data_IF_808917639606
#
_entry.id   IF_808917639606
#
_cell.length_a   1.000
_cell.length_b   1.000
_cell.length_c   1.000
_cell.angle_alpha   90.00
_cell.angle_beta   90.00
_cell.angle_gamma   90.00
#
_symmetry.space_group_name_H-M   'P 1'
#
loop_
_entity.id
_entity.type
_entity.pdbx_description
1 polymer ?
#
# COMPACT_ATOMS: atom_id res chain seq x y z
N UNK A 1 -75.50 -25.66 -27.23
CA UNK A 1 -74.94 -26.56 -28.13
C UNK A 1 -74.13 -25.34 -28.39
N UNK A 2 -72.68 -24.89 -27.73
CA UNK A 2 -71.57 -25.85 -27.90
C UNK A 2 -70.29 -24.80 -29.17
N UNK A 3 -69.86 -23.87 -28.89
CA UNK A 3 -68.71 -23.29 -29.71
C UNK A 3 -67.31 -23.47 -28.92
N UNK A 4 -66.51 -23.98 -29.07
CA UNK A 4 -65.53 -24.47 -28.53
C UNK A 4 -64.53 -23.05 -28.48
N UNK A 5 -63.64 -22.98 -27.12
CA UNK A 5 -62.73 -21.87 -26.92
C UNK A 5 -61.29 -22.36 -27.59
N UNK A 6 -60.57 -20.94 -28.51
CA UNK A 6 -59.76 -21.51 -29.44
C UNK A 6 -58.39 -21.38 -28.41
N UNK A 7 -57.27 -22.48 -28.83
CA UNK A 7 -55.89 -22.79 -28.38
C UNK A 7 -55.35 -21.47 -28.25
N UNK A 8 -54.65 -20.90 -26.55
CA UNK A 8 -54.12 -19.78 -26.83
C UNK A 8 -52.64 -20.60 -26.23
N UNK A 9 -51.49 -20.61 -27.28
CA UNK A 9 -50.21 -21.08 -26.78
C UNK A 9 -49.76 -19.68 -25.94
N UNK A 10 -49.40 -19.74 -24.66
CA UNK A 10 -48.37 -18.81 -23.86
C UNK A 10 -47.37 -18.59 -24.36
N UNK A 11 -46.95 -17.67 -24.73
CA UNK A 11 -45.55 -16.58 -25.07
C UNK A 11 -44.77 -16.29 -23.52
N UNK A 12 -43.92 -17.23 -23.66
CA UNK A 12 -43.05 -17.44 -21.87
C UNK A 12 -41.95 -15.96 -22.40
N UNK A 13 -42.63 -14.92 -21.75
CA UNK A 13 -42.07 -14.00 -21.64
C UNK A 13 -40.19 -13.95 -21.35
N UNK A 14 -39.07 -12.83 -21.79
CA UNK A 14 -38.31 -12.74 -21.92
C UNK A 14 -37.25 -12.77 -20.24
N UNK A 15 -38.49 -12.43 -19.71
CA UNK A 15 -38.63 -11.89 -17.46
C UNK A 15 -38.42 -13.48 -17.33
N UNK A 16 -38.63 -14.65 -17.90
CA UNK A 16 -39.03 -15.84 -16.99
C UNK A 16 -37.74 -16.91 -17.30
N UNK A 17 -37.00 -16.53 -18.35
CA UNK A 17 -35.63 -17.34 -19.06
C UNK A 17 -34.51 -16.63 -18.49
N UNK A 18 -34.17 -15.47 -18.07
CA UNK A 18 -33.42 -14.37 -17.07
C UNK A 18 -33.59 -15.36 -15.33
N UNK A 19 -35.01 -15.85 -14.73
CA UNK A 19 -34.93 -16.31 -13.72
C UNK A 19 -34.53 -17.54 -13.50
N UNK A 20 -34.81 -18.39 -14.17
CA UNK A 20 -34.55 -19.63 -14.84
C UNK A 20 -33.32 -20.11 -14.41
N UNK A 21 -32.81 -19.29 -15.84
CA UNK A 21 -30.80 -19.54 -15.62
C UNK A 21 -30.71 -18.88 -14.36
N UNK A 22 -31.23 -17.66 -13.39
CA UNK A 22 -30.35 -17.65 -12.26
C UNK A 22 -30.22 -19.07 -11.69
N UNK A 23 -31.31 -19.53 -11.34
CA UNK A 23 -31.90 -20.75 -10.67
C UNK A 23 -30.75 -21.85 -10.70
N UNK A 24 -30.88 -21.84 -12.31
CA UNK A 24 -29.50 -23.26 -12.56
C UNK A 24 -28.12 -22.63 -11.92
N UNK A 25 -27.66 -21.83 -11.98
CA UNK A 25 -26.34 -21.01 -11.53
C UNK A 25 -26.20 -21.80 -10.46
N UNK A 26 -27.22 -20.90 -8.96
CA UNK A 26 -27.32 -20.90 -7.78
C UNK A 26 -27.10 -22.48 -7.69
N UNK A 27 -27.94 -23.31 -8.51
CA UNK A 27 -28.12 -24.83 -7.95
C UNK A 27 -26.35 -25.33 -8.27
N UNK A 28 -26.01 -25.08 -9.47
CA UNK A 28 -25.11 -25.54 -10.28
C UNK A 28 -23.31 -25.21 -9.47
N UNK A 29 -23.32 -24.12 -8.67
CA UNK A 29 -22.38 -23.25 -8.54
C UNK A 29 -22.58 -23.22 -6.93
N UNK A 30 -23.33 -23.87 -5.95
CA UNK A 30 -23.69 -24.07 -4.42
C UNK A 30 -23.14 -22.74 -3.83
N UNK A 31 -23.38 -21.70 -4.64
CA UNK A 31 -22.78 -20.28 -3.98
C UNK A 31 -24.16 -19.17 -4.59
N UNK A 32 -24.72 -18.52 -3.75
CA UNK A 32 -25.62 -17.42 -4.02
C UNK A 32 -25.18 -16.59 -4.89
N UNK A 33 -25.85 -16.17 -6.48
CA UNK A 33 -25.32 -15.34 -7.31
C UNK A 33 -25.19 -14.31 -6.68
N UNK A 34 -25.85 -13.78 -5.80
CA UNK A 34 -25.41 -12.52 -5.12
C UNK A 34 -24.08 -12.02 -4.54
N UNK A 35 -23.21 -13.04 -4.76
CA UNK A 35 -21.81 -13.04 -4.39
C UNK A 35 -21.39 -13.44 -5.55
N UNK A 36 -21.06 -13.94 -6.77
CA UNK A 36 -21.02 -14.06 -7.74
C UNK A 36 -20.65 -12.52 -8.73
N UNK A 37 -19.35 -11.69 -8.58
CA UNK A 37 -19.31 -10.39 -9.24
C UNK A 37 -18.58 -11.32 -10.36
N UNK A 38 -19.72 -10.44 -11.24
CA UNK A 38 -19.69 -10.78 -12.80
C UNK A 38 -21.24 -10.67 -13.41
N UNK A 39 -20.78 -11.02 -15.02
CA UNK A 39 -22.04 -11.01 -15.61
C UNK A 39 -22.76 -12.96 -16.10
N UNK A 40 -23.40 -13.35 -15.38
CA UNK A 40 -23.96 -14.52 -15.72
C UNK A 40 -24.65 -14.64 -17.00
N UNK A 41 -25.18 -14.08 -17.33
CA UNK A 41 -26.13 -14.39 -18.22
C UNK A 41 -24.69 -14.33 -20.15
N UNK A 42 -23.46 -13.36 -19.61
CA UNK A 42 -22.57 -13.66 -20.78
C UNK A 42 -21.76 -14.72 -21.02
N UNK A 43 -21.88 -15.51 -19.16
CA UNK A 43 -21.27 -17.02 -18.64
C UNK A 43 -22.07 -17.91 -19.46
N UNK A 44 -23.23 -17.61 -19.02
CA UNK A 44 -24.09 -18.61 -19.92
C UNK A 44 -23.96 -18.91 -21.58
N UNK A 45 -24.14 -17.31 -21.83
CA UNK A 45 -23.77 -17.66 -23.44
C UNK A 45 -22.59 -17.61 -23.89
N UNK A 46 -21.44 -17.81 -23.15
CA UNK A 46 -20.18 -18.61 -23.48
C UNK A 46 -20.27 -19.74 -23.32
N UNK A 47 -20.73 -19.96 -22.04
CA UNK A 47 -20.67 -21.86 -21.49
C UNK A 47 -21.43 -22.55 -22.87
N UNK A 48 -22.31 -21.88 -23.77
CA UNK A 48 -23.12 -22.33 -24.54
C UNK A 48 -22.30 -22.00 -26.37
N UNK A 49 -21.30 -21.96 -25.97
CA UNK A 49 -20.43 -22.00 -27.25
C UNK A 49 -19.91 -23.22 -27.58
N UNK A 50 -19.52 -23.72 -29.09
CA UNK A 50 -18.57 -24.34 -29.05
C UNK A 50 -16.90 -24.00 -28.73
N UNK A 51 -16.49 -24.83 -28.10
CA UNK A 51 -14.62 -24.83 -27.59
C UNK A 51 -15.04 -23.80 -26.18
N UNK A 52 -16.05 -24.08 -25.75
CA UNK A 52 -16.07 -23.54 -24.64
C UNK A 52 -15.09 -23.91 -23.44
N UNK A 53 -14.55 -25.07 -23.55
CA UNK A 53 -13.31 -26.12 -22.42
C UNK A 53 -12.04 -25.37 -22.61
N UNK A 54 -11.47 -24.81 -24.27
CA UNK A 54 -10.77 -24.81 -24.53
C UNK A 54 -10.57 -23.05 -24.18
N UNK A 55 -11.32 -22.44 -24.39
CA UNK A 55 -12.08 -20.99 -23.96
C UNK A 55 -11.73 -20.99 -22.52
N UNK A 56 -11.88 -21.96 -21.64
CA UNK A 56 -12.24 -21.63 -20.22
C UNK A 56 -10.66 -22.07 -19.66
N UNK A 57 -9.91 -23.17 -20.12
CA UNK A 57 -8.52 -23.30 -20.10
C UNK A 57 -7.84 -22.19 -20.23
N UNK A 58 -8.08 -21.23 -21.28
CA UNK A 58 -7.29 -20.21 -22.14
C UNK A 58 -7.87 -18.78 -20.83
N UNK A 59 -8.62 -18.89 -20.47
CA UNK A 59 -9.03 -18.04 -19.71
C UNK A 59 -8.92 -17.84 -18.28
N UNK A 60 -8.64 -19.16 -17.55
CA UNK A 60 -7.95 -19.63 -16.34
C UNK A 60 -6.72 -18.94 -16.14
N UNK A 61 -5.71 -18.78 -17.03
CA UNK A 61 -4.66 -18.59 -17.13
C UNK A 61 -4.81 -16.79 -16.17
N UNK A 62 -5.62 -16.54 -16.33
CA UNK A 62 -5.93 -14.92 -15.92
C UNK A 62 -6.53 -14.93 -14.45
N UNK A 63 -6.59 -16.29 -13.86
CA UNK A 63 -6.44 -16.41 -12.43
C UNK A 63 -7.94 -15.49 -11.57
N UNK A 64 -8.80 -15.43 -12.59
CA UNK A 64 -10.02 -14.40 -12.20
C UNK A 64 -9.71 -13.38 -11.82
N UNK A 65 -9.01 -12.65 -12.63
CA UNK A 65 -8.55 -10.90 -12.87
C UNK A 65 -9.90 -10.57 -13.43
N UNK A 66 -10.56 -9.71 -12.57
CA UNK A 66 -11.88 -8.64 -12.83
C UNK A 66 -11.76 -7.92 -13.80
N UNK A 67 -10.32 -7.45 -14.62
CA UNK A 67 -10.39 -6.81 -15.80
C UNK A 67 -8.57 -7.08 -16.36
N UNK A 68 -9.01 -8.21 -17.18
CA UNK A 68 -7.33 -8.85 -17.44
C UNK A 68 -7.13 -8.06 -18.72
N UNK A 69 -5.42 -7.47 -18.91
CA UNK A 69 -5.61 -7.24 -20.21
C UNK A 69 -5.44 -8.01 -21.36
N UNK A 70 -5.95 -7.50 -22.31
CA UNK A 70 -5.74 -8.57 -23.65
C UNK A 70 -4.61 -7.99 -24.28
N UNK A 71 -3.98 -8.84 -24.78
CA UNK A 71 -2.81 -8.44 -25.67
C UNK A 71 -2.85 -9.70 -27.36
N UNK A 72 -2.39 -8.29 -27.91
CA UNK A 72 -2.70 -9.41 -29.52
C UNK A 72 -1.34 -9.14 -30.06
N UNK A 73 -0.62 -10.37 -30.68
CA UNK A 73 0.34 -10.41 -31.81
C UNK A 73 1.04 -11.99 -31.61
N UNK A 74 2.16 -11.77 -31.69
CA UNK A 74 3.39 -12.98 -32.23
C UNK A 74 4.69 -13.28 -31.49
N UNK A 75 5.08 -14.02 -30.57
CA UNK A 75 6.11 -14.48 -30.16
C UNK A 75 6.82 -15.30 -30.84
N UNK A 76 8.02 -15.03 -31.01
CA UNK A 76 9.16 -16.28 -31.78
C UNK A 76 10.25 -16.47 -30.97
N UNK A 77 10.39 -17.61 -30.91
CA UNK A 77 11.64 -18.15 -30.19
C UNK A 77 12.64 -18.33 -30.96
N UNK A 78 13.91 -17.66 -30.93
CA UNK A 78 14.91 -17.89 -32.22
C UNK A 78 15.93 -18.05 -31.66
N UNK A 79 16.62 -18.91 -32.17
CA UNK A 79 18.05 -19.91 -31.54
C UNK A 79 19.04 -18.57 -31.57
N UNK A 80 19.36 -18.41 -30.71
CA UNK A 80 20.60 -16.97 -30.58
C UNK A 80 21.84 -17.26 -31.43
N UNK A 81 22.29 -18.00 -31.58
CA UNK A 81 23.67 -18.34 -32.36
C UNK A 81 23.29 -18.78 -34.01
N UNK A 82 22.10 -18.95 -34.35
CA UNK A 82 21.59 -19.34 -36.01
C UNK A 82 20.97 -18.51 -36.48
N UNK A 83 19.86 -17.78 -35.41
CA UNK A 83 18.96 -16.86 -35.98
C UNK A 83 17.69 -17.47 -35.95
N UNK A 84 17.70 -19.28 -36.43
CA UNK A 84 16.60 -20.16 -36.53
C UNK A 84 15.75 -19.61 -35.66
N UNK A 85 14.12 -19.54 -36.35
CA UNK A 85 12.83 -19.90 -34.81
C UNK A 85 12.58 -21.17 -34.86
N UNK A 86 12.76 -21.25 -33.63
CA UNK A 86 12.53 -22.35 -33.27
C UNK A 86 10.92 -23.03 -32.52
N UNK A 87 10.31 -21.86 -32.42
CA UNK A 87 9.07 -21.66 -31.60
C UNK A 87 8.24 -20.19 -32.54
N UNK A 88 7.34 -20.68 -32.52
CA UNK A 88 6.40 -19.41 -32.99
C UNK A 88 4.80 -19.74 -32.32
N UNK A 89 4.16 -18.60 -31.48
CA UNK A 89 3.25 -18.49 -30.85
C UNK A 89 2.30 -17.36 -31.54
N UNK A 90 1.31 -17.67 -31.95
CA UNK A 90 0.38 -16.56 -32.69
C UNK A 90 -1.06 -16.41 -31.49
N UNK A 91 -1.42 -15.16 -31.56
CA UNK A 91 -2.37 -15.14 -30.14
C UNK A 91 -4.30 -15.18 -31.41
N UNK A 92 -3.33 -15.24 -32.61
CA UNK A 92 -4.99 -15.71 -33.47
C UNK A 92 -5.33 -17.23 -33.61
N UNK A 93 -4.14 -17.78 -33.25
CA UNK A 93 -4.49 -19.45 -33.07
C UNK A 93 -5.59 -19.91 -31.31
N UNK A 94 -5.51 -18.42 -30.71
CA UNK A 94 -6.49 -18.84 -29.58
C UNK A 94 -7.99 -18.46 -29.46
N UNK A 95 -8.75 -19.04 -28.43
CA UNK A 95 -10.51 -18.78 -28.63
C UNK A 95 -10.84 -17.41 -28.97
N UNK A 96 -10.26 -16.43 -28.93
CA UNK A 96 -10.56 -14.84 -28.78
C UNK A 96 -9.89 -14.22 -29.06
N UNK A 97 -8.69 -14.67 -29.93
CA UNK A 97 -7.53 -14.03 -30.80
C UNK A 97 -6.90 -12.88 -29.67
N UNK A 98 -6.75 -13.34 -28.56
CA UNK A 98 -6.48 -12.28 -27.53
C UNK A 98 -5.52 -13.60 -26.49
N UNK A 99 -4.51 -12.99 -25.68
CA UNK A 99 -3.95 -13.65 -25.25
C UNK A 99 -3.79 -13.27 -23.42
N UNK A 100 -5.09 -13.39 -22.75
CA UNK A 100 -4.97 -12.82 -20.78
C UNK A 100 -3.99 -12.79 -20.18
N UNK A 101 -3.93 -11.59 -19.43
CA UNK A 101 -2.96 -11.28 -18.52
C UNK A 101 -3.48 -10.79 -17.25
N UNK A 102 -3.81 -11.70 -16.21
CA UNK A 102 -3.62 -10.49 -14.81
C UNK A 102 -3.41 -8.87 -14.62
N UNK A 103 -4.34 -8.22 -14.21
CA UNK A 103 -3.99 -6.98 -14.73
C UNK A 103 -2.66 -6.03 -13.75
N UNK A 104 -2.68 -7.11 -12.50
CA UNK A 104 -1.76 -7.23 -11.70
C UNK A 104 -1.74 -5.86 -10.81
N UNK A 105 -3.26 -4.94 -10.29
CA UNK A 105 -3.43 -4.38 -9.46
C UNK A 105 -3.53 -4.91 -8.62
N UNK A 106 -2.46 -4.00 -7.30
CA UNK A 106 -2.92 -4.06 -6.28
C UNK A 106 -3.78 -3.65 -4.89
N UNK A 107 -4.64 -3.26 -5.84
CA UNK A 107 -6.13 -2.61 -5.45
C UNK A 107 -7.50 -3.25 -5.35
N UNK A 108 -7.50 -4.21 -4.47
CA UNK A 108 -8.89 -4.84 -3.85
C UNK A 108 -10.08 -4.47 -4.20
N UNK A 109 -10.21 -3.07 -4.22
CA UNK A 109 -11.38 -2.80 -4.88
C UNK A 109 -11.65 -2.42 -6.50
N UNK A 110 -10.60 -3.03 -7.15
CA UNK A 110 -10.52 -2.98 -8.67
C UNK A 110 -10.31 -4.33 -8.98
N UNK A 111 -9.75 -5.19 -8.46
CA UNK A 111 -9.27 -6.63 -9.08
C UNK A 111 -9.03 -7.23 -7.49
N UNK A 112 -10.31 -8.12 -6.57
CA UNK A 112 -9.53 -8.79 -5.67
C UNK A 112 -8.68 -10.06 -5.78
N UNK A 113 -9.00 -10.47 -7.02
CA UNK A 113 -8.00 -11.13 -7.48
C UNK A 113 -6.55 -11.40 -7.40
N UNK A 114 -6.36 -10.33 -8.13
CA UNK A 114 -4.70 -9.71 -8.60
C UNK A 114 -3.90 -9.34 -7.03
N UNK A 115 -4.76 -8.30 -6.22
CA UNK A 115 -4.40 -7.78 -5.01
C UNK A 115 -4.05 -8.98 -3.92
N UNK A 116 -4.87 -9.97 -3.89
CA UNK A 116 -4.82 -11.36 -3.05
C UNK A 116 -3.55 -11.97 -3.55
N UNK A 117 -3.05 -12.10 -4.46
CA UNK A 117 -2.17 -12.27 -5.16
C UNK A 117 -0.99 -11.84 -4.86
N UNK A 118 -1.37 -10.82 -5.10
CA UNK A 118 -0.20 -9.31 -4.58
C UNK A 118 0.34 -9.76 -3.23
N UNK A 119 -0.55 -9.61 -2.37
CA UNK A 119 -0.43 -9.48 -0.72
C UNK A 119 0.27 -11.17 -0.90
N UNK A 120 0.02 -12.22 -1.02
CA UNK A 120 0.80 -13.57 -0.50
C UNK A 120 2.23 -13.42 -1.28
N UNK A 121 2.13 -13.02 -2.60
CA UNK A 121 4.01 -12.41 -3.03
C UNK A 121 4.64 -11.67 -1.80
N UNK A 122 3.60 -10.88 -1.47
CA UNK A 122 4.53 -9.41 -0.95
C UNK A 122 5.31 -10.13 0.85
N UNK A 123 3.56 -11.19 1.31
CA UNK A 123 4.08 -11.80 2.16
C UNK A 123 5.18 -12.67 2.44
N UNK A 124 5.09 -13.29 1.49
CA UNK A 124 6.41 -14.53 1.35
C UNK A 124 7.67 -13.85 0.77
N UNK A 125 8.14 -12.60 0.16
CA UNK A 125 9.14 -12.09 0.23
C UNK A 125 9.75 -11.16 1.48
N UNK A 126 8.62 -10.81 1.90
CA UNK A 126 8.76 -10.30 3.57
C UNK A 126 9.07 -10.79 4.32
N UNK A 127 8.69 -12.35 4.53
CA UNK A 127 8.60 -13.84 5.00
C UNK A 127 10.02 -14.07 4.94
N UNK A 128 10.34 -14.67 3.81
CA UNK A 128 11.83 -15.18 3.40
C UNK A 128 12.98 -14.32 3.88
N UNK A 129 12.74 -12.96 3.66
CA UNK A 129 13.50 -11.54 4.29
C UNK A 129 13.77 -11.55 5.01
N UNK A 130 12.91 -12.20 6.46
CA UNK A 130 13.62 -12.10 7.78
C UNK A 130 13.41 -13.44 8.18
N UNK A 131 13.09 -14.32 8.13
CA UNK A 131 12.99 -15.57 8.48
C UNK A 131 14.21 -17.02 8.00
N UNK A 132 14.48 -16.47 6.61
CA UNK A 132 14.77 -17.49 5.53
C UNK A 132 14.07 -18.02 4.60
N UNK A 133 14.54 -19.24 4.14
CA UNK A 133 13.64 -19.79 3.00
C UNK A 133 13.61 -18.87 1.47
N UNK A 134 13.19 -19.69 0.34
CA UNK A 134 13.12 -19.17 -1.04
C UNK A 134 14.62 -18.86 -1.72
N UNK A 135 15.89 -19.36 -1.24
CA UNK A 135 16.88 -19.36 -1.83
C UNK A 135 17.59 -18.21 -0.62
N UNK A 136 16.91 -17.77 0.29
CA UNK A 136 17.26 -16.59 1.55
C UNK A 136 17.89 -17.61 2.64
N UNK A 137 19.25 -17.57 3.12
CA UNK A 137 19.60 -18.32 4.57
C UNK A 137 18.78 -17.90 6.25
N UNK A 138 18.63 -19.06 6.52
CA UNK A 138 17.62 -19.02 7.79
C UNK A 138 18.78 -18.15 8.51
N UNK A 139 19.77 -17.97 8.67
CA UNK A 139 20.77 -16.66 9.51
C UNK A 139 20.11 -15.45 9.40
N UNK A 140 19.63 -15.06 8.51
CA UNK A 140 18.84 -13.50 8.17
C UNK A 140 18.21 -13.39 9.70
N UNK A 141 17.51 -14.20 10.09
CA UNK A 141 16.60 -14.30 11.34
C UNK A 141 17.42 -13.37 12.58
N UNK A 142 18.61 -13.95 12.35
CA UNK A 142 19.78 -13.16 13.51
C UNK A 142 20.49 -11.93 13.24
N UNK A 143 20.17 -11.31 11.83
CA UNK A 143 20.20 -10.04 11.19
C UNK A 143 19.45 -8.57 12.01
N UNK A 144 20.41 -7.51 12.39
CA UNK A 144 19.70 -6.54 12.62
C UNK A 144 18.69 -5.84 11.95
N UNK A 145 17.54 -6.03 12.10
CA UNK A 145 15.79 -5.23 11.42
C UNK A 145 15.52 -4.16 12.56
N UNK A 146 14.56 -3.35 11.67
CA UNK A 146 13.83 -2.16 12.28
C UNK A 146 12.71 -1.99 11.38
N UNK A 147 11.52 -1.96 11.81
CA UNK A 147 10.44 -1.80 11.25
C UNK A 147 10.29 0.00 11.83
N UNK A 148 10.21 0.84 10.91
CA UNK A 148 9.85 2.23 10.89
C UNK A 148 9.06 2.69 10.51
N UNK A 149 8.03 3.35 11.50
CA UNK A 149 6.88 4.56 10.81
C UNK A 149 7.35 5.87 10.41
N UNK A 150 7.68 6.25 9.44
CA UNK A 150 7.50 7.58 8.83
C UNK A 150 6.18 8.40 8.63
N UNK A 151 5.97 9.80 9.66
CA UNK A 151 4.24 9.56 9.78
C UNK A 151 4.91 11.19 8.89
N UNK A 152 3.93 11.44 8.57
CA UNK A 152 3.97 12.79 7.47
C UNK A 152 3.60 13.69 8.74
N UNK A 153 4.09 15.31 8.29
CA UNK A 153 4.19 16.40 9.32
C UNK A 153 2.23 16.63 9.46
N UNK A 154 2.02 17.56 10.36
CA UNK A 154 0.45 18.33 10.43
C UNK A 154 1.09 19.69 9.73
N UNK A 155 -0.56 19.12 8.92
CA UNK A 155 -1.01 20.10 7.90
C UNK A 155 -2.46 21.03 8.55
N UNK A 156 -2.80 20.79 9.40
CA UNK A 156 -3.84 21.12 10.48
C UNK A 156 -4.61 20.55 10.75
N UNK A 157 -5.32 20.81 11.61
CA UNK A 157 -6.26 19.74 12.84
C UNK A 157 -7.76 19.26 12.30
N UNK A 158 -7.22 17.73 12.07
CA UNK A 158 -8.76 16.88 11.72
C UNK A 158 -9.08 16.02 12.48
N UNK A 159 -10.82 15.85 12.61
CA UNK A 159 -11.19 14.85 13.17
C UNK A 159 -10.40 13.23 13.13
N UNK A 160 -10.23 12.72 14.45
CA UNK A 160 -9.83 11.06 14.94
C UNK A 160 -10.66 10.23 15.54
N UNK A 161 -10.13 9.67 15.20
CA UNK A 161 -10.67 8.57 16.20
C UNK A 161 -9.91 7.72 17.63
N UNK A 162 -9.02 8.24 18.62
CA UNK A 162 -8.52 7.30 18.90
C UNK A 162 -8.83 6.08 19.90
N UNK A 163 -7.93 5.42 18.88
CA UNK A 163 -7.59 3.93 19.42
C UNK A 163 -8.97 3.26 18.63
N UNK A 164 -8.56 1.71 18.14
CA UNK A 164 -9.44 1.23 17.31
C UNK A 164 -10.70 0.54 18.59
N UNK A 165 -11.91 1.01 17.93
CA UNK A 165 -12.96 0.45 18.68
C UNK A 165 -13.16 1.00 20.53
N UNK A 166 -12.81 2.26 20.16
CA UNK A 166 -12.53 3.26 22.08
C UNK A 166 -13.73 4.19 21.24
N UNK A 167 -14.92 4.16 22.68
CA UNK A 167 -15.99 5.12 22.47
C UNK A 167 -15.19 6.49 23.23
N UNK A 168 -14.14 6.69 22.50
CA UNK A 168 -13.60 8.36 23.10
C UNK A 168 -13.98 9.58 22.47
N UNK A 169 -14.26 10.31 22.69
CA UNK A 169 -14.46 11.93 22.08
C UNK A 169 -12.92 12.16 20.96
N UNK A 170 -13.61 12.43 19.91
CA UNK A 170 -12.66 12.68 18.68
C UNK A 170 -11.89 13.35 19.16
N UNK A 171 -11.56 14.89 19.43
CA UNK A 171 -10.41 15.36 19.98
C UNK A 171 -11.17 16.66 21.14
N UNK A 172 -11.15 16.22 22.09
CA UNK A 172 -11.24 16.49 23.67
C UNK A 172 -10.60 17.62 23.66
N UNK A 173 -10.59 19.24 23.79
CA UNK A 173 -10.41 20.13 24.52
C UNK A 173 -11.08 21.44 25.54
N UNK A 174 -10.70 21.20 26.71
CA UNK A 174 -11.26 21.68 27.92
C UNK A 174 -11.44 23.67 27.17
N UNK A 175 -10.55 24.05 27.08
CA UNK A 175 -10.80 25.31 26.77
C UNK A 175 -11.41 26.03 25.58
N UNK A 176 -12.18 24.76 24.85
CA UNK A 176 -12.66 24.95 23.51
C UNK A 176 -12.43 25.95 22.72
N UNK A 177 -11.35 25.77 22.12
CA UNK A 177 -10.64 26.97 21.02
C UNK A 177 -11.19 27.09 19.58
N UNK A 178 -11.17 28.26 19.37
CA UNK A 178 -11.97 29.03 18.25
C UNK A 178 -10.65 28.86 17.07
N UNK A 179 -10.89 29.11 15.74
CA UNK A 179 -9.50 29.69 14.68
C UNK A 179 -10.32 31.08 14.52
N UNK A 180 -9.20 31.84 13.91
CA UNK A 180 -9.40 32.85 13.17
C UNK A 180 -10.50 32.71 12.29
N UNK A 181 -11.06 32.07 11.42
CA UNK A 181 -12.15 31.71 10.67
C UNK A 181 -13.49 31.21 11.66
N UNK A 182 -13.21 31.30 12.98
CA UNK A 182 -14.52 31.07 13.93
C UNK A 182 -15.07 29.37 13.86
N UNK A 183 -14.17 28.70 13.28
CA UNK A 183 -14.62 27.36 13.36
C UNK A 183 -13.74 26.46 14.81
N UNK A 184 -14.52 25.66 15.91
CA UNK A 184 -13.86 24.81 16.91
C UNK A 184 -12.96 24.12 16.53
N UNK A 185 -12.12 24.10 16.99
CA UNK A 185 -10.84 23.69 16.62
C UNK A 185 -10.87 22.28 17.82
N UNK A 186 -11.93 21.88 18.40
CA UNK A 186 -11.96 20.58 19.07
C UNK A 186 -12.97 19.98 18.75
N UNK A 187 -13.36 19.03 18.99
CA UNK A 187 -15.14 17.70 18.62
C UNK A 187 -14.95 16.81 19.90
N UNK A 188 -15.87 16.97 20.41
CA UNK A 188 -16.12 15.67 21.35
C UNK A 188 -17.18 14.80 20.97
N UNK A 189 -17.81 14.79 19.98
CA UNK A 189 -18.01 13.55 18.86
C UNK A 189 -17.74 12.18 19.45
N UNK A 190 -17.63 11.14 19.56
CA UNK A 190 -17.51 9.89 18.94
C UNK A 190 -17.62 9.21 17.74
N UNK A 191 -16.77 9.46 17.03
CA UNK A 191 -16.86 8.88 15.83
C UNK A 191 -17.30 7.40 15.55
N UNK A 192 -18.08 6.69 14.49
CA UNK A 192 -18.05 5.01 14.99
C UNK A 192 -17.16 5.10 13.62
N UNK A 193 -16.46 3.75 13.50
CA UNK A 193 -15.77 2.96 12.35
C UNK A 193 -16.50 3.64 10.88
N UNK A 194 -15.51 3.99 9.75
CA UNK A 194 -15.79 5.03 8.53
C UNK A 194 -16.53 5.99 8.88
N UNK A 195 -16.75 6.05 9.78
CA UNK A 195 -17.31 8.12 9.83
C UNK A 195 -16.81 8.54 8.65
N UNK A 196 -17.37 9.26 8.02
CA UNK A 196 -16.94 10.14 7.06
C UNK A 196 -15.82 11.70 7.02
N UNK A 197 -16.30 11.99 8.34
CA UNK A 197 -15.55 13.46 8.68
C UNK A 197 -14.26 12.78 9.39
N UNK A 198 -13.87 11.47 9.94
CA UNK A 198 -12.48 10.92 9.70
C UNK A 198 -11.46 11.13 9.43
N UNK A 199 -10.53 12.15 9.75
CA UNK A 199 -9.10 12.45 8.18
C UNK A 199 -9.63 13.82 7.69
N UNK A 200 -11.06 14.75 7.93
CA UNK A 200 -11.12 15.54 7.31
C UNK A 200 -11.03 16.71 8.76
N UNK A 201 -9.95 17.40 7.79
CA UNK A 201 -10.08 19.04 8.84
C UNK A 201 -11.18 19.53 9.40
N UNK A 202 -10.92 20.16 11.23
CA UNK A 202 -12.16 20.91 12.00
C UNK A 202 -12.71 21.93 10.93
N UNK A 203 -11.28 22.92 10.53
CA UNK A 203 -11.46 24.05 9.75
C UNK A 203 -10.80 23.95 8.36
N UNK A 204 -11.77 24.25 7.23
CA UNK A 204 -10.82 24.04 5.69
C UNK A 204 -10.03 24.55 5.53
N UNK A 205 -10.55 25.95 6.27
CA UNK A 205 -9.65 27.47 5.64
C UNK A 205 -8.10 27.32 6.60
N UNK A 206 -8.47 26.50 7.54
CA UNK A 206 -6.88 26.48 8.51
C UNK A 206 -5.96 25.64 7.88
N UNK A 207 -6.33 24.07 7.14
CA UNK A 207 -5.72 23.63 6.26
C UNK A 207 -5.13 23.76 5.42
N UNK A 208 -3.28 23.35 5.57
CA UNK A 208 -2.55 23.61 4.60
C UNK A 208 -2.48 22.74 3.67
N UNK A 209 -3.47 22.47 2.36
CA UNK A 209 -3.65 22.06 1.34
C UNK A 209 -2.29 21.55 0.27
N UNK A 210 -2.31 23.04 0.21
CA UNK A 210 -0.26 23.28 -0.29
C UNK A 210 0.28 22.04 -0.41
N UNK A 211 1.12 22.42 1.02
CA UNK A 211 1.62 21.14 1.67
C UNK A 211 1.51 20.29 2.25
N UNK A 212 0.34 19.94 2.05
CA UNK A 212 -0.20 18.10 2.28
C UNK A 212 0.19 18.11 0.57
N UNK A 213 -0.22 18.33 -0.63
CA UNK A 213 -0.11 17.95 -1.74
C UNK A 213 1.23 18.14 -2.30
N UNK A 214 2.03 18.78 -2.07
CA UNK A 214 3.73 18.70 -1.99
C UNK A 214 4.14 17.67 -1.65
N UNK A 215 4.11 17.43 0.17
CA UNK A 215 4.37 16.42 0.74
C UNK A 215 4.34 14.76 0.38
N UNK A 216 2.73 14.93 -0.16
CA UNK A 216 2.04 13.70 -1.17
C UNK A 216 3.50 13.57 -2.73
N UNK A 217 3.48 14.23 -3.20
CA UNK A 217 4.45 14.95 -4.31
C UNK A 217 5.76 14.39 -3.89
N UNK A 218 6.34 14.61 -3.10
CA UNK A 218 7.85 14.84 -2.85
C UNK A 218 8.23 13.50 -1.67
N UNK A 219 7.02 12.96 -1.16
CA UNK A 219 7.48 11.66 -0.44
C UNK A 219 8.53 10.53 -0.71
N UNK A 220 8.23 10.26 -1.86
CA UNK A 220 9.07 9.18 -2.96
C UNK A 220 10.20 9.76 -2.85
N UNK A 221 10.98 11.01 -3.30
CA UNK A 221 12.02 11.82 -3.62
C UNK A 221 12.61 11.95 -2.08
N UNK A 222 12.34 12.11 -1.02
CA UNK A 222 12.30 12.37 0.16
C UNK A 222 12.75 10.99 0.82
N UNK A 223 12.23 9.33 0.33
CA UNK A 223 12.40 8.71 0.90
C UNK A 223 13.68 8.24 0.57
N UNK A 224 14.07 8.47 -0.68
CA UNK A 224 15.57 7.77 -1.88
C UNK A 224 16.21 8.75 -1.46
N UNK A 225 16.64 9.82 -0.80
CA UNK A 225 17.56 11.12 0.03
C UNK A 225 17.35 10.62 1.04
N UNK A 226 16.54 10.38 2.10
CA UNK A 226 17.07 9.61 3.41
C UNK A 226 17.73 8.43 3.22
N UNK A 227 16.65 7.62 2.28
CA UNK A 227 18.13 5.99 2.38
C UNK A 227 19.36 6.38 1.82
N UNK A 228 19.35 7.24 0.91
CA UNK A 228 21.11 7.69 0.59
C UNK A 228 22.12 7.99 1.65
N UNK A 229 21.30 8.62 2.43
CA UNK A 229 22.02 9.72 3.89
C UNK A 229 22.02 8.15 4.82
N UNK A 230 21.17 7.61 5.13
CA UNK A 230 21.46 6.45 5.62
C UNK A 230 22.60 5.42 5.41
N UNK A 231 22.78 4.94 3.92
CA UNK A 231 23.65 4.56 3.27
C UNK A 231 24.87 4.81 3.68
N UNK A 232 25.11 5.93 3.56
CA UNK A 232 26.46 6.69 3.32
C UNK A 232 27.06 6.96 4.92
N UNK A 233 25.99 7.37 5.86
CA UNK A 233 26.37 7.68 7.06
C UNK A 233 27.08 5.94 7.69
N UNK A 234 26.27 5.07 7.35
CA UNK A 234 26.27 3.46 8.09
C UNK A 234 27.35 2.86 7.20
N UNK A 235 27.98 3.94 6.28
CA UNK A 235 29.05 3.14 5.40
C UNK A 235 28.76 1.87 4.64
N UNK A 236 27.39 2.01 4.29
CA UNK A 236 26.90 0.48 3.27
C UNK A 236 26.39 1.23 2.29
N UNK A 237 28.16 1.44 1.33
CA UNK A 237 28.16 1.53 0.11
C UNK A 237 29.25 0.36 -0.30
N UNK A 238 29.64 0.60 -1.81
CA UNK A 238 30.13 -0.42 -2.73
C UNK A 238 31.36 -0.88 -2.18
N UNK A 239 32.09 0.05 -1.39
CA UNK A 239 33.88 -0.35 -0.71
C UNK A 239 33.15 -0.47 0.94
N UNK A 240 32.15 -0.62 1.53
CA UNK A 240 31.54 -0.81 2.63
C UNK A 240 31.49 -2.45 2.75
N UNK A 241 31.45 -2.70 4.37
CA UNK A 241 31.23 -4.11 4.63
C UNK A 241 29.96 -4.30 5.50
N UNK A 242 28.73 -3.07 5.04
CA UNK A 242 27.48 -3.55 5.02
C UNK A 242 26.90 -3.13 4.12
N UNK A 243 25.61 -4.11 4.05
CA UNK A 243 24.67 -3.64 3.23
C UNK A 243 23.20 -3.31 3.81
N UNK A 244 22.41 -2.42 3.44
CA UNK A 244 21.18 -2.50 4.00
C UNK A 244 20.23 -2.40 2.34
N UNK A 245 19.65 -3.89 3.40
CA UNK A 245 18.29 -4.25 2.18
C UNK A 245 16.94 -3.61 3.33
N UNK A 246 15.79 -3.34 2.35
CA UNK A 246 14.49 -2.76 3.24
C UNK A 246 13.46 -3.39 2.39
N UNK A 247 12.58 -3.43 2.65
CA UNK A 247 10.76 -3.33 2.21
C UNK A 247 10.43 -2.02 2.16
N UNK A 248 9.20 -1.38 1.79
CA UNK A 248 8.40 -0.40 2.12
C UNK A 248 6.90 -0.60 1.68
N UNK A 249 6.30 0.19 2.15
CA UNK A 249 4.60 0.24 2.38
C UNK A 249 4.89 1.55 1.93
N UNK A 250 3.69 2.32 0.81
CA UNK A 250 3.16 3.66 1.35
C UNK A 250 1.46 3.31 1.50
N UNK A 251 1.29 3.97 2.12
CA UNK A 251 0.00 4.22 2.96
C UNK A 251 -0.64 5.54 3.37
N UNK A 252 -1.91 5.61 2.87
CA UNK A 252 -2.79 6.79 2.87
C UNK A 252 -3.23 6.71 4.40
N UNK A 253 -3.11 7.57 5.04
CA UNK A 253 -4.00 7.95 6.48
C UNK A 253 -5.14 8.19 5.89
N UNK A 254 -6.05 8.04 7.17
CA UNK A 254 -7.71 8.62 6.43
C UNK A 254 -7.74 9.95 5.88
N UNK A 255 -6.68 11.06 6.44
CA UNK A 255 -6.43 12.41 5.79
C UNK A 255 -5.87 12.36 4.65
N UNK A 256 -5.98 11.36 3.53
CA UNK A 256 -5.02 11.04 2.02
C UNK A 256 -3.74 11.79 2.06
N UNK A 257 -3.12 11.69 3.11
CA UNK A 257 -1.83 11.76 3.64
C UNK A 257 -0.71 10.56 3.56
N UNK A 258 0.15 10.78 2.95
CA UNK A 258 1.35 9.52 3.07
C UNK A 258 2.14 9.32 3.82
N UNK A 259 1.93 8.09 4.99
CA UNK A 259 3.11 7.36 5.89
C UNK A 259 3.85 6.28 4.66
N UNK A 260 4.84 6.56 5.46
CA UNK A 260 5.34 4.97 4.79
C UNK A 260 5.96 4.11 6.13
N UNK A 261 5.83 2.59 6.07
CA UNK A 261 6.24 1.42 6.77
C UNK A 261 7.20 1.48 6.09
N UNK A 262 8.54 0.80 6.65
CA UNK A 262 9.49 0.00 6.01
C UNK A 262 9.95 -0.73 7.22
N UNK A 263 10.45 -1.71 6.78
CA UNK A 263 11.27 -2.70 7.11
C UNK A 263 12.87 -2.84 6.95
N UNK A 264 13.56 -2.89 7.82
CA UNK A 264 15.12 -2.01 7.06
C UNK A 264 15.97 -3.42 7.66
N UNK A 265 16.67 -4.27 7.06
CA UNK A 265 17.68 -4.70 7.65
C UNK A 265 19.27 -4.71 7.39
N UNK A 266 19.99 -4.86 8.03
CA UNK A 266 21.53 -4.79 8.00
C UNK A 266 22.22 -5.94 7.63
N UNK A 267 22.63 -6.31 6.76
CA UNK A 267 23.63 -8.14 6.24
C UNK A 267 25.10 -7.49 6.27
N UNK A 268 26.05 -8.34 6.15
CA UNK A 268 27.54 -7.82 5.91
C UNK A 268 27.54 -7.86 4.70
N UNK A 269 28.88 -7.70 3.78
CA UNK A 269 28.61 -7.36 2.23
C UNK A 269 29.90 -7.88 2.27
N UNK A 270 30.18 -8.92 1.45
CA UNK A 270 31.15 -9.85 0.43
C UNK A 270 31.35 -8.51 -0.52
N UNK A 271 32.48 -8.59 -1.13
CA UNK A 271 33.01 -7.90 -2.12
C UNK A 271 33.34 -8.65 -3.35
N UNK A 272 33.48 -9.96 -3.25
CA UNK A 272 33.53 -11.02 -4.48
C UNK A 272 32.60 -12.16 -4.70
N UNK A 273 31.45 -11.68 -3.83
CA UNK A 273 30.33 -12.47 -3.99
C UNK A 273 28.65 -11.29 -3.60
N UNK A 274 28.70 -10.62 -4.28
CA UNK A 274 27.53 -9.47 -4.21
C UNK A 274 26.25 -10.07 -3.97
N UNK A 275 25.89 -11.49 -4.41
CA UNK A 275 24.73 -12.08 -3.94
C UNK A 275 24.39 -12.68 -2.28
N UNK A 276 25.49 -12.85 -1.89
CA UNK A 276 25.91 -13.78 -0.55
C UNK A 276 25.24 -12.46 0.60
N UNK A 277 24.45 -13.54 1.47
CA UNK A 277 23.74 -12.94 2.20
C UNK A 277 24.56 -13.00 3.78
N UNK A 278 25.18 -12.45 4.20
CA UNK A 278 26.18 -12.90 5.36
C UNK A 278 25.65 -11.92 6.43
N UNK A 279 25.92 -12.73 7.94
CA UNK A 279 25.58 -11.70 9.09
C UNK A 279 26.51 -10.44 8.76
N UNK A 280 26.47 -9.49 9.54
CA UNK A 280 27.20 -8.05 9.74
C UNK A 280 28.37 -8.34 10.83
N UNK A 281 29.86 -8.74 10.46
CA UNK A 281 30.76 -8.78 10.59
C UNK A 281 30.82 -8.23 11.81
N UNK A 282 30.73 -6.70 12.20
CA UNK A 282 30.68 -6.34 13.44
C UNK A 282 29.73 -5.40 13.91
N UNK A 283 29.13 -5.89 14.89
CA UNK A 283 27.91 -5.06 15.23
C UNK A 283 28.69 -4.77 16.94
N UNK A 284 29.82 -3.82 16.71
CA UNK A 284 30.45 -3.61 18.18
C UNK A 284 29.29 -2.61 19.09
N UNK A 285 28.77 -3.07 19.70
CA UNK A 285 27.48 -2.42 21.03
C UNK A 285 27.43 -0.77 20.81
N UNK A 286 28.57 0.06 20.13
CA UNK A 286 28.34 0.91 19.81
C UNK A 286 27.75 1.33 18.36
N UNK A 287 28.15 0.06 17.18
CA UNK A 287 26.54 0.77 16.28
C UNK A 287 25.14 0.01 16.65
N UNK A 288 24.90 -0.57 17.44
CA UNK A 288 23.63 -1.07 17.56
C UNK A 288 23.15 0.17 18.57
N UNK A 289 23.81 0.97 19.34
CA UNK A 289 23.48 2.04 20.08
C UNK A 289 23.39 3.07 19.20
N UNK A 290 24.09 3.44 17.96
CA UNK A 290 23.94 4.65 17.14
C UNK A 290 22.88 4.30 16.33
N UNK A 291 22.59 2.85 16.05
CA UNK A 291 21.00 2.59 15.53
C UNK A 291 20.20 2.87 16.14
N UNK A 292 20.04 2.75 17.34
CA UNK A 292 19.17 3.08 18.57
C UNK A 292 19.02 4.81 18.56
N UNK A 293 20.32 5.29 18.52
CA UNK A 293 19.96 6.25 18.98
C UNK A 293 20.86 7.64 17.94
N UNK A 294 20.83 6.95 16.43
CA UNK A 294 20.46 8.23 15.17
C UNK A 294 19.03 8.15 15.29
N UNK A 295 18.87 9.67 15.65
CA UNK A 295 17.63 9.89 15.50
C UNK A 295 17.42 9.76 14.20
N UNK A 296 16.35 8.77 13.68
CA UNK A 296 15.60 8.41 12.74
C UNK A 296 14.92 9.84 12.79
N UNK A 297 15.18 10.31 12.29
CA UNK A 297 14.36 12.12 11.63
C UNK A 297 13.30 12.59 12.70
N UNK A 298 14.17 13.65 13.41
CA UNK A 298 13.87 14.76 13.84
C UNK A 298 13.86 15.56 12.89
N UNK A 299 13.02 15.12 11.84
CA UNK A 299 12.70 16.41 10.69
C UNK A 299 11.91 17.44 10.71
N UNK A 300 11.01 17.50 11.88
CA UNK A 300 9.67 18.05 11.98
C UNK A 300 10.37 19.47 12.15
N UNK A 301 11.41 20.07 12.29
CA UNK A 301 12.33 21.06 12.96
C UNK A 301 12.57 21.98 11.95
N UNK A 302 12.97 21.51 10.60
CA UNK A 302 14.04 22.24 9.54
C UNK A 302 13.51 22.48 8.09
N UNK A 303 12.20 22.40 8.01
CA UNK A 303 11.07 22.43 6.83
C UNK A 303 10.62 23.53 6.63
N UNK A 304 11.21 24.87 7.47
CA UNK A 304 10.31 26.29 6.83
C UNK A 304 10.99 26.25 5.78
N UNK A 305 10.13 26.11 4.52
CA UNK A 305 9.76 26.85 3.34
C UNK A 305 10.21 28.44 3.41
N UNK A 306 11.16 29.12 3.16
CA UNK A 306 10.83 30.09 3.23
C UNK A 306 10.43 31.03 1.85
N UNK A 307 8.93 31.45 2.80
CA UNK A 307 8.08 32.49 1.80
C UNK A 307 9.13 33.39 1.75
N UNK A 308 9.54 33.63 -0.17
CA UNK A 308 9.84 34.81 -0.13
C UNK A 308 8.56 35.60 0.05
N UNK A 309 8.96 36.55 1.02
CA UNK A 309 8.05 37.68 1.49
C UNK A 309 8.50 38.86 0.66
N UNK A 310 8.08 38.91 -0.54
CA UNK A 310 7.97 40.36 -1.24
C UNK A 310 7.69 41.65 -0.50
N UNK A 311 8.60 42.09 0.62
CA UNK A 311 8.25 42.71 1.38
C UNK A 311 8.54 44.53 0.67
N UNK A 312 7.50 44.63 0.22
CA UNK A 312 7.31 46.51 -0.24
C UNK A 312 8.12 46.72 0.96
N UNK A 313 9.26 48.22 -0.02
CA UNK A 313 9.49 49.05 1.13
C UNK A 313 9.03 49.76 2.78
N UNK A 314 9.73 49.71 4.34
CA UNK A 314 10.02 50.69 4.60
C UNK A 314 10.87 50.72 5.25
N UNK A 315 11.51 51.38 5.87
CA UNK A 315 12.92 51.81 6.46
C UNK A 315 12.91 51.76 8.14
N UNK A 316 14.14 51.77 8.80
CA UNK A 316 14.44 51.95 10.09
C UNK A 316 14.53 51.25 11.09
N UNK A 317 15.79 50.85 12.11
CA UNK A 317 16.65 51.79 12.75
C UNK A 317 15.88 51.25 14.09
N UNK A 318 16.27 50.40 15.19
CA UNK A 318 17.78 50.30 15.75
C UNK A 318 18.04 49.43 16.62
N UNK A 319 19.13 48.63 17.33
CA UNK A 319 19.94 48.62 18.46
C UNK A 319 19.12 47.16 19.26
N UNK A 320 19.93 46.43 19.77
CA UNK A 320 20.23 46.04 20.67
C UNK A 320 20.37 44.52 21.55
N UNK A 321 21.68 44.22 21.66
CA UNK A 321 22.05 43.52 23.34
C UNK A 321 21.71 41.40 23.39
N UNK A 322 22.36 40.60 23.30
CA UNK A 322 23.26 39.79 24.24
C UNK A 322 22.43 39.02 25.37
N UNK A 323 22.67 37.64 25.65
CA UNK A 323 23.01 37.02 26.36
C UNK A 323 22.20 36.13 26.33
N UNK A 324 23.04 34.15 26.70
CA UNK A 324 23.82 33.77 27.44
C UNK A 324 23.15 32.79 28.85
N UNK A 325 23.30 31.52 28.53
CA UNK A 325 23.06 30.42 29.63
C UNK A 325 22.25 29.58 29.79
N UNK A 326 23.35 27.89 29.58
CA UNK A 326 23.04 26.89 30.36
C UNK A 326 22.69 26.40 31.30
N UNK A 327 23.04 25.35 32.39
CA UNK A 327 22.36 23.85 31.47
C UNK A 327 21.62 22.82 32.34
N UNK A 328 22.03 21.59 31.93
CA UNK A 328 21.33 20.24 32.48
C UNK A 328 22.05 19.97 34.11
N UNK A 329 21.70 18.98 34.74
CA UNK A 329 21.58 17.34 34.13
C UNK A 329 20.12 16.78 35.02
N UNK A 330 19.75 15.15 34.84
CA UNK A 330 20.15 14.05 34.26
C UNK A 330 19.74 13.07 34.86
N UNK A 331 19.26 11.92 34.56
CA UNK A 331 18.56 10.81 35.20
C UNK A 331 18.02 9.36 34.50
N UNK A 332 18.70 8.47 34.69
CA UNK A 332 18.58 7.77 33.80
C UNK A 332 17.35 6.58 34.36
N UNK A 333 16.59 5.70 34.18
CA UNK A 333 15.96 4.28 34.54
C UNK A 333 15.71 3.61 33.56
N UNK A 334 16.25 2.39 32.77
CA UNK A 334 16.03 1.16 32.36
C UNK A 334 14.68 0.48 32.91
N UNK A 335 13.99 -0.14 31.57
CA UNK A 335 12.98 -1.33 31.81
C UNK A 335 13.25 -2.20 30.34
N UNK A 336 12.87 -3.41 30.81
CA UNK A 336 13.08 -4.16 29.70
C UNK A 336 11.39 -4.69 29.13
N UNK A 337 10.90 -4.64 28.32
CA UNK A 337 9.98 -5.29 27.79
C UNK A 337 9.94 -5.91 26.13
N UNK A 338 9.13 -6.89 26.70
CA UNK A 338 8.97 -8.10 25.70
C UNK A 338 7.93 -7.64 24.89
N UNK A 339 8.48 -8.36 23.28
CA UNK A 339 7.51 -7.63 22.21
C UNK A 339 6.98 -8.72 21.61
N UNK A 340 5.08 -8.70 22.03
CA UNK A 340 3.98 -9.12 21.78
C UNK A 340 3.37 -8.65 20.21
N UNK A 341 3.59 -9.96 19.42
CA UNK A 341 3.42 -9.35 17.71
C UNK A 341 1.71 -9.08 17.81
N UNK A 342 0.74 -8.08 17.61
CA UNK A 342 -0.82 -8.46 17.50
C UNK A 342 -0.62 -8.40 15.64
N UNK A 343 -1.03 -9.39 15.52
CA UNK A 343 -1.63 -9.80 13.86
C UNK A 343 -3.16 -8.82 13.70
N UNK A 344 -2.82 -8.60 12.45
CA UNK A 344 -3.75 -7.48 12.02
C UNK A 344 -4.44 -8.79 10.60
N UNK A 345 -4.97 -9.66 11.25
CA UNK A 345 -6.26 -10.37 10.46
C UNK A 345 -7.66 -9.41 10.08
N UNK A 346 -7.48 -8.60 9.20
CA UNK A 346 -9.48 -8.30 8.82
C UNK A 346 -9.25 -8.74 6.99
N UNK A 347 -10.37 -9.55 6.82
CA UNK A 347 -11.39 -9.83 7.21
C UNK A 347 -12.25 -8.89 6.30
N UNK A 348 -12.53 -8.81 5.33
CA UNK A 348 -13.65 -8.32 4.26
C UNK A 348 -13.00 -8.49 3.17
#
# INVERSE_FOLDING_TARGET
MTTAPKNQNPTIDNHDRDATTRLLLEQLSGLPLTQMQGDPDGLMERASKPGFGNWLHHAAKARGCTSPIRLRGEVLTVHASTGRVVERFNTDDLPDRVLYKPCGTRLASRCPSCAETYRWDTYQLIKAGLAGGKGVPETVATHPAVFVTLTAPSFGVVHTQPGKGASKPCRPRRERPTCGHGKPMWCNSIHADGDGRLGQPLCMDCYDYEHHAVWNHLVGKLWSRTMLRVRRTMGATSKGVLRIRYAKVAEYQRRGVVHLHALVRLDGFHPDNPDAIEPPRLLSPLVVRRCRSAPLLTLSRRWRMRRRQQRSRRTRTLTGQSAMGGPLPGGTRASRSMWCVPGCLAGS
#
